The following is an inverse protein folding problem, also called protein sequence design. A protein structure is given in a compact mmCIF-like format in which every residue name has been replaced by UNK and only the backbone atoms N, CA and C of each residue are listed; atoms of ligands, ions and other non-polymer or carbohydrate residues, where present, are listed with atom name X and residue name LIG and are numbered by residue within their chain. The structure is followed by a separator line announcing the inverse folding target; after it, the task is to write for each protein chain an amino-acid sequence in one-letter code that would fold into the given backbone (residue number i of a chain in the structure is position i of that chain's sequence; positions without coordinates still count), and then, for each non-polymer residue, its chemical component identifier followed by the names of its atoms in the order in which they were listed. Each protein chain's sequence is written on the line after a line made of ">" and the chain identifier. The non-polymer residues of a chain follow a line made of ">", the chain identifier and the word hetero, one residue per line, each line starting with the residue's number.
data_IF_858292402815
#
_entry.id   IF_858292402815
#
_cell.length_a   1.000
_cell.length_b   1.000
_cell.length_c   1.000
_cell.angle_alpha   90.00
_cell.angle_beta   90.00
_cell.angle_gamma   90.00
#
_symmetry.space_group_name_H-M   'P 1'
#
loop_
_entity.id
_entity.type
_entity.pdbx_description
1 polymer ?
#
# COMPACT_ATOMS: atom_id res chain seq x y z
N UNK A 1 -24.96 -5.60 -15.62
CA UNK A 1 -23.99 -5.34 -14.33
C UNK A 1 -23.90 -4.18 -13.50
N UNK A 2 -24.29 -4.78 -11.84
CA UNK A 2 -24.34 -3.58 -11.03
C UNK A 2 -23.10 -3.02 -11.13
N UNK A 3 -22.85 -1.45 -10.94
CA UNK A 3 -21.89 -0.70 -10.70
C UNK A 3 -20.72 -1.27 -9.28
N UNK A 4 -19.39 -1.00 -9.77
CA UNK A 4 -18.72 -1.72 -9.55
C UNK A 4 -18.69 -0.67 -7.53
N UNK A 5 -18.84 -1.22 -6.56
CA UNK A 5 -18.75 -0.65 -5.16
C UNK A 5 -17.35 0.82 -5.21
N UNK A 6 -17.94 1.62 -4.91
CA UNK A 6 -17.27 2.72 -4.94
C UNK A 6 -16.31 2.66 -3.80
N UNK A 7 -14.94 2.71 -3.79
CA UNK A 7 -13.61 2.82 -2.95
C UNK A 7 -13.36 3.94 -2.90
N UNK A 8 -13.42 4.56 -1.63
CA UNK A 8 -12.90 6.11 -1.22
C UNK A 8 -11.83 6.07 -0.08
N UNK A 9 -10.94 6.69 -0.55
CA UNK A 9 -10.01 7.21 0.72
C UNK A 9 -10.16 8.42 1.50
N UNK A 10 -10.13 7.37 2.60
CA UNK A 10 -10.38 7.41 3.71
C UNK A 10 -9.27 7.96 4.66
N UNK A 11 -8.28 9.21 4.98
CA UNK A 11 -7.09 9.53 5.37
C UNK A 11 -7.35 9.11 6.74
N UNK A 12 -6.31 8.73 7.33
CA UNK A 12 -5.95 8.44 9.12
C UNK A 12 -4.97 9.27 9.40
N UNK A 13 -4.59 9.15 10.72
CA UNK A 13 -3.35 9.67 11.33
C UNK A 13 -2.40 7.91 11.92
N UNK A 14 -1.38 8.50 11.76
CA UNK A 14 -0.87 7.35 12.36
C UNK A 14 -0.49 6.75 13.66
N UNK A 15 -1.12 7.91 14.44
CA UNK A 15 -1.10 7.11 15.92
C UNK A 15 -2.73 6.58 15.71
N UNK A 16 -3.77 6.00 14.79
CA UNK A 16 -4.95 6.00 14.56
C UNK A 16 -4.55 4.12 13.89
N UNK A 17 -3.46 4.72 12.81
CA UNK A 17 -3.39 3.29 12.21
C UNK A 17 -2.05 2.38 13.22
N UNK A 18 -1.51 3.02 14.19
CA UNK A 18 -1.13 2.29 15.30
C UNK A 18 -2.21 1.81 16.11
N UNK A 19 -2.88 1.98 16.62
CA UNK A 19 -4.11 1.72 17.30
C UNK A 19 -4.90 0.72 16.81
N UNK A 20 -5.04 0.67 15.56
CA UNK A 20 -5.78 -0.33 14.87
C UNK A 20 -4.66 -1.86 14.65
N UNK A 21 -3.71 -1.35 14.60
CA UNK A 21 -2.29 -2.47 14.32
C UNK A 21 -2.29 -3.19 15.77
N UNK A 22 -2.39 -2.46 16.90
CA UNK A 22 -2.14 -3.06 18.34
C UNK A 22 -3.49 -3.36 18.60
N UNK A 23 -4.60 -2.82 19.10
CA UNK A 23 -5.84 -3.43 19.30
C UNK A 23 -6.54 -4.34 18.75
N UNK A 24 -7.06 -4.04 17.13
CA UNK A 24 -8.12 -4.72 16.20
C UNK A 24 -7.42 -5.84 15.34
N UNK A 25 -5.85 -5.52 15.30
CA UNK A 25 -5.27 -6.91 14.47
C UNK A 25 -4.63 -7.75 15.23
N UNK A 26 -4.27 -6.72 15.84
CA UNK A 26 -3.26 -7.70 17.49
C UNK A 26 -1.51 -7.79 17.01
N UNK A 27 -1.32 -6.96 15.89
CA UNK A 27 0.15 -7.75 15.13
C UNK A 27 0.92 -7.72 17.00
N UNK A 28 1.93 -8.13 16.32
CA UNK A 28 3.13 -8.65 17.12
C UNK A 28 3.93 -7.02 17.47
N UNK A 29 4.53 -6.19 18.55
CA UNK A 29 5.19 -4.93 19.03
C UNK A 29 5.92 -4.79 17.79
N UNK A 30 6.94 -5.80 17.48
CA UNK A 30 8.33 -4.97 16.28
C UNK A 30 7.63 -4.79 15.15
N UNK A 31 6.49 -5.75 14.85
CA UNK A 31 5.73 -4.76 13.49
C UNK A 31 4.82 -4.11 13.10
N UNK A 32 4.45 -3.85 14.79
CA UNK A 32 3.83 -2.03 14.68
C UNK A 32 4.73 -1.16 14.48
N UNK A 33 5.57 -1.38 15.46
CA UNK A 33 6.65 -0.39 15.49
C UNK A 33 6.83 -0.18 13.93
N UNK A 34 7.84 -1.58 12.74
CA UNK A 34 8.24 -1.25 11.99
C UNK A 34 7.32 -0.69 10.85
N UNK A 35 5.71 -0.95 10.79
CA UNK A 35 4.72 -0.27 9.93
C UNK A 35 4.92 1.43 10.54
N UNK A 36 4.70 1.31 11.36
CA UNK A 36 4.73 3.05 11.87
C UNK A 36 5.81 3.83 11.38
N UNK A 37 7.13 3.41 11.32
CA UNK A 37 7.90 4.03 10.81
C UNK A 37 8.06 3.80 9.11
N UNK A 38 7.83 2.67 8.53
CA UNK A 38 7.38 3.10 7.38
C UNK A 38 6.46 3.77 6.93
N UNK A 39 5.15 4.19 7.61
CA UNK A 39 4.04 5.06 7.33
C UNK A 39 4.08 6.56 7.44
N UNK A 40 5.55 6.87 8.42
CA UNK A 40 6.49 8.19 8.67
C UNK A 40 7.44 8.42 7.20
N UNK A 41 7.80 7.80 7.24
CA UNK A 41 8.86 7.34 6.12
C UNK A 41 7.85 7.66 4.64
N UNK A 42 6.85 7.42 4.59
CA UNK A 42 5.80 7.71 3.18
C UNK A 42 5.38 8.71 3.24
N UNK A 43 5.17 9.50 4.56
CA UNK A 43 4.64 10.94 4.91
C UNK A 43 5.93 12.31 4.55
N UNK A 44 7.28 12.12 5.18
CA UNK A 44 8.45 12.40 4.94
C UNK A 44 8.74 12.33 3.06
N UNK A 45 8.15 11.36 2.67
CA UNK A 45 8.49 11.54 0.69
C UNK A 45 9.76 11.01 1.22
N UNK A 46 10.59 9.66 1.63
CA UNK A 46 11.76 9.30 1.47
C UNK A 46 11.55 8.01 0.60
N UNK A 47 10.03 7.69 -0.24
CA UNK A 47 10.25 6.32 -0.31
C UNK A 47 9.53 7.20 -1.88
N UNK A 48 9.92 8.53 -2.15
CA UNK A 48 9.10 9.05 -3.29
C UNK A 48 10.23 9.21 -4.57
N UNK A 49 11.07 8.34 -4.43
CA UNK A 49 12.08 8.31 -5.69
C UNK A 49 11.42 7.36 -6.71
N UNK A 50 12.24 7.39 -8.27
CA UNK A 50 11.80 6.70 -8.87
C UNK A 50 12.86 6.53 -9.82
N UNK A 51 12.82 5.18 -10.96
CA UNK A 51 14.03 4.79 -11.79
C UNK A 51 13.43 3.85 -13.20
N UNK A 52 14.13 3.71 -13.66
CA UNK A 52 13.78 2.43 -14.91
C UNK A 52 13.98 1.28 -14.94
N UNK A 53 14.50 0.96 -13.46
CA UNK A 53 15.77 -0.30 -13.49
C UNK A 53 15.31 -1.34 -13.64
N UNK A 54 13.93 -1.79 -13.80
CA UNK A 54 12.74 -2.80 -14.12
C UNK A 54 13.02 -3.15 -15.62
N UNK A 55 12.77 -1.81 -16.33
CA UNK A 55 12.76 -2.22 -17.64
C UNK A 55 14.36 -2.41 -18.10
N UNK A 56 15.01 -1.31 -17.77
CA UNK A 56 16.56 -1.97 -18.21
C UNK A 56 16.79 -2.72 -18.06
N UNK A 57 16.26 -3.65 -17.02
CA UNK A 57 17.35 -5.49 -16.74
C UNK A 57 16.48 -6.34 -17.54
N UNK A 58 14.89 -6.44 -17.57
CA UNK A 58 14.13 -7.05 -17.92
C UNK A 58 13.28 -7.35 -19.25
N UNK A 59 13.94 -5.81 -19.76
CA UNK A 59 13.46 -5.77 -21.11
C UNK A 59 12.45 -5.35 -21.01
N UNK A 60 11.57 -5.31 -19.92
CA UNK A 60 9.56 -4.62 -19.98
C UNK A 60 9.15 -3.52 -18.92
N UNK A 61 8.87 -2.71 -19.40
CA UNK A 61 8.08 -1.73 -18.39
C UNK A 61 7.97 -2.52 -16.81
N UNK A 62 7.61 -1.82 -16.07
CA UNK A 62 7.45 -2.28 -14.60
C UNK A 62 6.05 -2.38 -14.45
N UNK A 63 4.96 -3.10 -14.17
CA UNK A 63 3.45 -3.69 -14.10
C UNK A 63 2.88 -2.04 -13.25
N UNK A 64 1.90 -1.51 -13.79
CA UNK A 64 1.02 -0.46 -13.02
C UNK A 64 0.27 -0.97 -11.65
N UNK A 65 0.06 -0.30 -10.83
CA UNK A 65 -1.29 -0.83 -10.08
C UNK A 65 -2.52 -1.21 -10.64
N UNK A 66 -2.71 -0.44 -11.45
CA UNK A 66 -4.27 -0.70 -12.27
C UNK A 66 -4.45 -2.09 -13.27
N UNK A 67 -3.38 -2.11 -14.17
CA UNK A 67 -2.56 -3.55 -14.68
C UNK A 67 -2.67 -4.72 -13.67
N UNK A 68 -2.11 -4.41 -12.56
CA UNK A 68 -2.36 -5.88 -11.37
C UNK A 68 -3.60 -5.89 -11.11
N UNK A 69 -4.61 -5.10 -11.00
CA UNK A 69 -5.54 -5.45 -10.64
C UNK A 69 -6.78 -5.74 -11.47
N UNK A 70 -6.70 -5.30 -12.61
CA UNK A 70 -6.86 -5.49 -13.91
C UNK A 70 -7.15 -7.07 -13.84
N UNK A 71 -5.40 -7.62 -13.80
CA UNK A 71 -5.11 -9.12 -13.93
C UNK A 71 -5.77 -9.96 -12.77
N UNK A 72 -6.24 -9.29 -11.43
CA UNK A 72 -6.34 -10.10 -10.13
C UNK A 72 -7.60 -9.84 -9.54
N UNK A 73 -8.92 -9.18 -10.53
CA UNK A 73 -10.35 -8.84 -10.19
C UNK A 73 -10.56 -9.45 -9.32
N UNK A 74 -10.68 -11.06 -9.75
CA UNK A 74 -11.44 -11.98 -8.85
C UNK A 74 -11.10 -12.14 -7.42
N UNK A 75 -9.39 -11.45 -7.41
CA UNK A 75 -9.68 -11.72 -5.23
C UNK A 75 -9.88 -10.28 -5.25
N UNK A 76 -10.13 -9.03 -5.72
CA UNK A 76 -10.74 -7.68 -5.20
C UNK A 76 -12.39 -7.40 -5.49
N UNK A 77 -13.17 -8.36 -4.83
CA UNK A 77 -14.96 -7.93 -5.09
C UNK A 77 -15.16 -6.83 -4.44
#
# INVERSE_FOLDING_TARGET
>A
MSPDPSIEYAPTSIEAFKDKMENLYKFPPFLVQHLVEVAQNYRDGIFSGTNNAVEKITGTPPLSVQQFIARNRTVFG
#
